data_IF_634370933058
#
_entry.id   IF_634370933058
#
_cell.length_a   1.000
_cell.length_b   1.000
_cell.length_c   1.000
_cell.angle_alpha   90.00
_cell.angle_beta   90.00
_cell.angle_gamma   90.00
#
_symmetry.space_group_name_H-M   'P 1'
#
loop_
_entity.id
_entity.type
_entity.pdbx_description
1 polymer ?
#
# COMPACT_ATOMS: atom_id res chain seq x y z
N UNK A 1 1.78 5.98 -19.50
CA UNK A 1 0.56 6.59 -19.10
C UNK A 1 1.30 6.25 -17.61
N UNK A 2 1.88 7.00 -16.53
CA UNK A 2 2.27 7.04 -15.21
C UNK A 2 1.40 6.76 -13.91
N UNK A 3 1.29 5.60 -13.36
CA UNK A 3 0.72 5.37 -12.52
C UNK A 3 1.48 5.47 -10.82
N UNK A 4 1.11 6.24 -9.66
CA UNK A 4 1.86 5.97 -8.44
C UNK A 4 1.16 5.55 -7.32
N UNK A 5 1.46 4.50 -6.59
CA UNK A 5 1.39 3.31 -5.79
C UNK A 5 1.62 3.92 -4.52
N UNK A 6 0.76 4.24 -3.41
CA UNK A 6 1.14 4.90 -2.50
C UNK A 6 0.75 2.89 -1.31
N UNK A 7 1.48 2.65 -1.00
CA UNK A 7 1.56 0.99 0.20
C UNK A 7 1.63 2.13 1.80
N UNK A 8 0.67 2.29 2.31
CA UNK A 8 1.15 2.73 3.98
C UNK A 8 1.76 1.95 4.55
N UNK A 9 1.72 0.85 4.65
CA UNK A 9 2.89 -0.37 4.97
C UNK A 9 3.34 -1.40 4.48
N UNK A 10 4.69 -2.16 4.08
CA UNK A 10 5.41 -3.35 2.99
C UNK A 10 3.93 -4.04 3.38
N UNK A 11 3.61 -4.75 2.03
CA UNK A 11 2.67 -5.40 1.77
C UNK A 11 1.34 -5.14 1.46
N UNK A 12 0.87 -3.84 1.90
CA UNK A 12 -0.54 -3.35 1.27
C UNK A 12 -0.48 -3.12 -0.09
N UNK A 13 0.69 -3.05 -0.96
CA UNK A 13 0.81 -3.20 -2.61
C UNK A 13 -0.31 -4.49 -2.68
N UNK A 14 0.28 -5.74 -2.24
CA UNK A 14 0.31 -7.21 -2.64
C UNK A 14 -0.99 -6.78 -2.12
N UNK A 15 -1.80 -6.82 -0.92
CA UNK A 15 -3.40 -6.79 -0.73
C UNK A 15 -4.52 -5.82 -0.92
N UNK A 16 -3.88 -4.61 -1.36
CA UNK A 16 -4.49 -3.59 -2.01
C UNK A 16 -4.71 -3.89 -3.65
N UNK A 17 -3.54 -3.69 -4.43
CA UNK A 17 -3.45 -3.18 -5.72
C UNK A 17 -2.38 -4.22 -6.47
N UNK A 18 -2.28 -5.22 -6.31
CA UNK A 18 -0.99 -5.85 -6.31
C UNK A 18 -1.45 -6.82 -7.80
N UNK A 19 -2.50 -7.42 -7.75
CA UNK A 19 -2.95 -8.03 -8.83
C UNK A 19 -2.94 -6.60 -10.04
N UNK A 20 -3.33 -5.86 -9.97
CA UNK A 20 -3.56 -4.74 -11.11
C UNK A 20 -2.42 -3.63 -11.04
N UNK A 21 -1.30 -3.96 -10.42
CA UNK A 21 0.00 -3.41 -10.51
C UNK A 21 0.12 -4.32 -11.47
N UNK A 22 0.59 -5.58 -11.42
CA UNK A 22 0.79 -6.79 -12.56
C UNK A 22 0.39 -6.70 -13.92
N UNK A 23 -1.00 -6.43 -13.69
CA UNK A 23 -1.61 -5.84 -14.98
C UNK A 23 -1.13 -4.58 -15.98
N UNK A 24 -0.92 -4.15 -14.82
CA UNK A 24 -0.42 -2.78 -15.70
C UNK A 24 0.79 -2.86 -15.81
N UNK A 25 1.70 -3.05 -15.35
CA UNK A 25 3.12 -3.58 -15.89
C UNK A 25 3.01 -4.22 -17.16
N UNK A 26 2.64 -5.28 -17.34
CA UNK A 26 2.34 -6.02 -18.62
C UNK A 26 1.64 -5.17 -19.65
N UNK A 27 0.37 -4.36 -19.18
CA UNK A 27 0.24 -3.19 -20.46
C UNK A 27 1.16 -2.12 -21.05
N UNK A 28 2.34 -2.34 -20.25
CA UNK A 28 3.54 -0.90 -20.02
C UNK A 28 3.52 0.20 -20.16
N UNK A 29 2.62 0.35 -19.01
CA UNK A 29 2.40 1.28 -18.27
C UNK A 29 4.07 1.66 -17.23
N UNK A 30 3.77 3.34 -17.01
CA UNK A 30 4.99 3.70 -16.11
C UNK A 30 4.62 3.23 -14.42
N UNK A 31 5.23 2.58 -13.58
CA UNK A 31 4.20 2.34 -12.26
C UNK A 31 5.25 2.73 -11.37
N UNK A 32 4.91 3.49 -10.19
CA UNK A 32 5.88 3.61 -9.18
C UNK A 32 5.67 3.68 -8.17
N UNK A 33 6.09 2.83 -7.32
CA UNK A 33 5.80 3.06 -5.50
C UNK A 33 6.33 3.69 -4.78
N UNK A 34 5.17 3.43 -3.55
CA UNK A 34 5.67 4.65 -2.81
C UNK A 34 5.66 3.61 -0.95
N UNK A 35 6.45 3.29 -0.46
CA UNK A 35 6.16 3.03 0.73
C UNK A 35 6.43 3.89 1.76
N UNK A 36 5.29 4.23 2.27
CA UNK A 36 5.31 5.07 3.18
C UNK A 36 6.02 5.31 4.93
N UNK A 37 5.59 4.00 5.64
CA UNK A 37 6.33 3.30 6.44
C UNK A 37 7.19 2.44 6.64
N UNK A 38 7.80 1.85 7.92
CA UNK A 38 9.10 1.31 7.78
C UNK A 38 8.75 -0.09 8.41
N UNK A 39 7.46 -0.22 8.99
CA UNK A 39 6.50 -1.76 9.49
C UNK A 39 7.03 -2.51 10.82
N UNK A 40 8.40 -1.12 11.57
CA UNK A 40 9.16 -1.46 12.70
C UNK A 40 8.27 -1.60 14.05
N UNK A 41 6.89 -1.40 14.37
CA UNK A 41 6.02 -1.51 15.70
C UNK A 41 5.48 -3.28 15.00
N UNK A 42 5.50 -4.00 13.68
CA UNK A 42 4.40 -5.01 13.35
C UNK A 42 4.69 -6.28 14.99
N UNK A 43 5.83 -6.41 15.02
CA UNK A 43 5.83 -7.96 15.97
C UNK A 43 5.67 -7.36 17.02
N UNK A 44 5.58 -6.25 17.81
CA UNK A 44 5.43 -5.82 18.66
C UNK A 44 3.74 -5.61 19.40
N UNK A 45 3.37 -5.09 17.65
CA UNK A 45 1.89 -4.73 17.54
C UNK A 45 1.23 -6.09 17.78
N UNK A 46 1.95 -7.06 16.97
CA UNK A 46 1.40 -8.44 16.93
C UNK A 46 1.49 -9.48 18.18
N UNK A 47 2.43 -8.92 18.62
CA UNK A 47 2.42 -9.09 20.17
C UNK A 47 1.36 -9.19 21.34
N UNK A 48 1.37 -8.15 21.26
CA UNK A 48 0.29 -7.09 22.29
C UNK A 48 -1.53 -7.22 21.51
N UNK A 49 -1.66 -7.74 20.95
CA UNK A 49 -2.72 -7.84 19.94
C UNK A 49 -3.31 -9.75 19.80
N UNK A 50 -2.04 -10.54 20.06
CA UNK A 50 -2.04 -12.00 20.35
C UNK A 50 -1.96 -12.65 18.87
N UNK A 51 -1.53 -11.75 17.47
CA UNK A 51 -1.79 -11.98 16.02
C UNK A 51 0.32 -12.29 15.67
N UNK A 52 0.82 -12.37 16.89
CA UNK A 52 2.46 -13.14 16.58
C UNK A 52 2.11 -14.39 16.73
N UNK A 53 2.91 -14.97 15.18
CA UNK A 53 3.17 -16.54 15.07
C UNK A 53 4.36 -16.95 15.75
N UNK A 54 4.54 -16.86 17.50
CA UNK A 54 6.18 -16.89 17.90
C UNK A 54 7.06 -18.10 16.71
N UNK A 55 6.55 -19.11 16.54
CA UNK A 55 8.06 -20.02 15.82
C UNK A 55 7.81 -19.34 14.28
N UNK A 56 6.81 -18.75 14.36
CA UNK A 56 7.57 -18.07 12.65
C UNK A 56 8.63 -16.66 12.41
N UNK A 57 8.17 -16.04 14.18
CA UNK A 57 8.58 -14.86 14.65
C UNK A 57 10.05 -15.22 14.93
N UNK A 58 10.55 -16.47 15.30
CA UNK A 58 11.48 -17.22 16.15
C UNK A 58 12.77 -15.95 16.33
N UNK A 59 13.52 -16.15 14.39
CA UNK A 59 14.47 -15.44 14.35
C UNK A 59 14.51 -13.70 14.75
N UNK A 60 13.04 -13.21 14.81
CA UNK A 60 13.20 -11.83 15.10
C UNK A 60 12.67 -11.40 16.57
N UNK A 61 12.55 -12.27 17.50
CA UNK A 61 11.25 -12.01 18.49
C UNK A 61 11.84 -11.31 19.58
N UNK A 62 13.86 -11.07 19.31
CA UNK A 62 14.28 -10.72 20.22
C UNK A 62 15.25 -9.43 19.26
N UNK A 63 14.29 -9.18 18.17
CA UNK A 63 14.81 -7.43 17.90
C UNK A 63 14.10 -6.61 18.31
N UNK A 64 14.81 -5.15 18.26
CA UNK A 64 14.21 -4.16 18.51
C UNK A 64 13.06 -3.24 17.88
N UNK A 65 12.21 -2.68 17.73
CA UNK A 65 11.62 -1.94 16.43
C UNK A 65 12.61 -1.39 15.51
N UNK A 66 13.69 -0.74 15.77
CA UNK A 66 14.56 -0.03 14.89
C UNK A 66 15.38 -1.07 13.46
N UNK A 67 15.43 -2.33 14.02
CA UNK A 67 15.97 -3.55 13.50
C UNK A 67 15.10 -4.13 12.71
N UNK A 68 13.80 -4.49 13.04
CA UNK A 68 12.58 -4.77 12.68
C UNK A 68 12.08 -3.65 11.38
N UNK A 69 12.29 -2.48 11.35
CA UNK A 69 12.11 -1.38 10.32
C UNK A 69 13.18 -1.81 9.12
N UNK A 70 14.31 -1.78 9.40
CA UNK A 70 15.09 -2.19 8.89
C UNK A 70 14.73 -3.42 7.72
N UNK A 71 14.79 -4.17 8.48
CA UNK A 71 14.34 -5.15 7.49
C UNK A 71 13.18 -5.34 6.56
N UNK A 72 12.01 -4.57 7.13
CA UNK A 72 10.96 -4.53 6.77
C UNK A 72 11.45 -3.63 5.07
N UNK A 73 11.94 -2.68 5.17
CA UNK A 73 12.43 -2.06 4.04
C UNK A 73 12.94 -2.87 3.45
N UNK A 74 13.72 -3.18 3.82
CA UNK A 74 14.58 -4.34 2.75
C UNK A 74 13.86 -5.35 2.01
N UNK A 75 12.94 -6.02 2.42
CA UNK A 75 11.77 -6.94 2.49
C UNK A 75 11.24 -6.29 0.99
N UNK A 76 10.42 -4.91 1.37
CA UNK A 76 9.90 -3.75 0.59
C UNK A 76 10.86 -4.21 -0.66
N UNK A 77 11.83 -3.81 -0.41
CA UNK A 77 12.94 -3.18 -2.06
C UNK A 77 12.83 -4.69 -2.13
N UNK A 78 13.02 -5.68 -1.64
CA UNK A 78 13.09 -6.92 -2.75
C UNK A 78 11.65 -7.66 -2.95
N UNK A 79 10.87 -7.06 -2.64
CA UNK A 79 9.42 -7.29 -2.96
C UNK A 79 9.29 -6.78 -4.54
N UNK A 80 9.78 -5.50 -4.05
CA UNK A 80 9.30 -4.19 -5.23
C UNK A 80 10.16 -4.72 -6.57
N UNK A 81 11.67 -4.86 -6.31
CA UNK A 81 12.18 -5.58 -7.39
C UNK A 81 11.55 -6.87 -8.14
N UNK A 82 11.09 -7.36 -6.95
CA UNK A 82 10.80 -8.96 -7.16
C UNK A 82 9.27 -9.15 -8.15
N UNK A 83 8.41 -7.78 -8.10
CA UNK A 83 7.50 -7.61 -8.86
C UNK A 83 8.12 -7.14 -10.24
N UNK A 84 8.75 -6.24 -10.95
CA UNK A 84 9.92 -6.06 -11.61
C UNK A 84 9.86 -4.47 -11.90
N UNK A 85 9.61 -4.08 -10.43
CA UNK A 85 9.36 -2.15 -10.78
C UNK A 85 11.14 -1.62 -10.97
N UNK A 86 11.42 -0.88 -11.46
CA UNK A 86 12.84 -0.38 -11.98
C UNK A 86 12.99 0.81 -10.13
N UNK A 87 14.41 1.04 -10.13
CA UNK A 87 15.10 1.03 -8.95
C UNK A 87 14.39 2.91 -8.57
N UNK A 88 14.39 3.20 -10.05
CA UNK A 88 14.30 4.75 -9.60
C UNK A 88 12.60 5.00 -9.55
N UNK A 89 11.86 3.67 -9.69
CA UNK A 89 10.20 3.87 -9.48
C UNK A 89 10.16 3.72 -8.41
N UNK A 90 10.95 2.98 -7.63
CA UNK A 90 10.55 2.36 -6.17
C UNK A 90 11.13 4.01 -5.03
N UNK A 91 9.80 4.27 -3.75
CA UNK A 91 10.16 5.43 -3.31
C UNK A 91 9.70 4.78 -1.79
N UNK A 92 10.85 5.57 -0.60
CA UNK A 92 10.59 5.04 0.67
C UNK A 92 10.67 5.98 1.59
N UNK A 93 9.35 6.73 2.21
CA UNK A 93 9.07 8.18 3.04
C UNK A 93 10.14 7.82 4.23
N UNK A 94 9.64 6.25 4.70
CA UNK A 94 10.84 5.70 5.95
C UNK A 94 10.17 6.14 7.15
N UNK A 95 8.57 6.95 6.92
CA UNK A 95 7.77 7.27 8.49
C UNK A 95 7.77 6.50 9.31
N UNK A 96 8.18 6.74 10.93
CA UNK A 96 7.83 5.24 11.81
C UNK A 96 6.57 5.10 11.15
N UNK A 97 6.26 3.35 12.05
CA UNK A 97 4.87 3.07 11.77
C UNK A 97 4.25 3.38 12.89
N UNK A 98 3.10 3.46 12.46
CA UNK A 98 1.77 4.01 13.72
C UNK A 98 2.34 5.69 13.59
N UNK A 99 2.84 6.30 12.80
CA UNK A 99 3.22 7.68 13.22
C UNK A 99 3.10 8.35 11.88
N UNK A 100 2.45 7.92 10.83
CA UNK A 100 2.64 8.96 9.60
C UNK A 100 1.38 10.11 9.72
N UNK A 101 0.77 10.30 10.55
CA UNK A 101 -0.29 11.13 10.89
C UNK A 101 0.62 12.32 11.13
N UNK A 102 1.67 12.34 12.14
CA UNK A 102 2.39 13.17 12.45
C UNK A 102 3.46 13.30 11.65
N UNK A 103 3.63 13.36 10.22
CA UNK A 103 4.25 13.32 9.20
C UNK A 103 3.84 13.52 8.13
N UNK A 104 2.26 14.14 8.11
CA UNK A 104 1.43 14.71 6.80
C UNK A 104 2.35 15.66 6.26
N UNK A 105 2.66 17.06 6.63
CA UNK A 105 3.26 18.33 6.18
C UNK A 105 4.98 17.73 4.92
N UNK A 106 5.87 16.77 5.93
CA UNK A 106 6.55 15.91 5.30
C UNK A 106 6.29 15.06 4.30
N UNK A 107 5.37 14.09 4.58
CA UNK A 107 4.56 13.43 3.18
C UNK A 107 3.98 14.17 1.92
N UNK A 108 3.38 15.15 2.42
CA UNK A 108 3.18 16.18 1.03
C UNK A 108 4.34 16.57 0.40
N UNK A 109 5.33 17.07 1.05
CA UNK A 109 6.49 17.55 0.24
C UNK A 109 7.30 16.67 -0.29
N UNK A 110 7.44 15.46 0.14
CA UNK A 110 8.01 14.23 -0.85
C UNK A 110 7.15 13.75 -1.81
N UNK A 111 5.50 13.64 -1.25
CA UNK A 111 4.90 12.92 -2.67
C UNK A 111 4.59 14.22 -3.78
N UNK A 112 4.86 15.52 -3.29
CA UNK A 112 4.79 16.60 -4.74
C UNK A 112 6.00 15.75 -5.71
N UNK A 113 7.11 15.40 -5.72
CA UNK A 113 8.01 15.25 -6.85
C UNK A 113 7.67 14.12 -7.41
N UNK A 114 6.80 13.17 -6.83
CA UNK A 114 6.72 11.61 -7.48
C UNK A 114 5.41 12.21 -8.43
N UNK A 115 4.30 12.76 -8.23
CA UNK A 115 3.31 12.82 -8.60
C UNK A 115 2.79 13.99 -9.83
N UNK A 116 3.88 14.71 -9.84
CA UNK A 116 3.87 16.07 -10.12
C UNK A 116 3.12 15.92 -12.24
N UNK A 117 3.46 14.82 -12.65
CA UNK A 117 3.30 14.41 -13.77
C UNK A 117 2.78 12.70 -13.92
N UNK A 118 1.99 12.74 -12.62
CA UNK A 118 1.14 11.17 -12.79
C UNK A 118 -0.07 11.06 -13.34
N UNK A 119 -0.58 10.43 -14.05
CA UNK A 119 -1.86 10.09 -14.67
C UNK A 119 -2.64 9.59 -13.59
N UNK A 120 -2.54 8.81 -12.78
CA UNK A 120 -3.35 7.97 -12.00
C UNK A 120 -2.50 7.85 -10.68
N UNK A 121 -3.42 7.94 -9.42
CA UNK A 121 -2.95 7.72 -8.36
C UNK A 121 -3.76 6.57 -7.60
N UNK A 122 -2.89 5.83 -7.02
CA UNK A 122 -3.24 4.25 -6.22
C UNK A 122 -3.00 4.97 -4.45
N UNK A 123 -4.21 5.18 -3.66
CA UNK A 123 -3.83 5.04 -1.97
C UNK A 123 -4.90 4.56 -1.44
N UNK A 124 -4.86 4.25 -0.33
CA UNK A 124 -5.67 3.67 0.64
C UNK A 124 -7.27 4.43 0.78
N UNK A 125 -8.08 3.72 1.45
CA UNK A 125 -9.03 4.55 1.27
C UNK A 125 -9.48 5.20 2.90
N UNK A 126 -9.75 6.15 3.00
CA UNK A 126 -9.76 7.02 4.26
C UNK A 126 -10.88 6.52 5.24
N UNK A 127 -11.74 5.94 5.29
CA UNK A 127 -12.61 4.66 6.04
C UNK A 127 -11.96 3.34 6.04
N UNK A 128 -10.98 3.86 7.22
CA UNK A 128 -10.03 2.27 7.72
C UNK A 128 -9.47 2.60 9.32
N UNK A 129 -9.11 1.64 10.36
CA UNK A 129 -9.32 2.21 11.15
C UNK A 129 -7.83 2.34 11.68
N UNK A 130 -6.79 1.96 10.60
CA UNK A 130 -5.64 2.57 10.57
C UNK A 130 -5.30 3.50 10.50
N UNK A 131 -4.25 4.36 11.68
CA UNK A 131 -3.98 5.53 11.33
C UNK A 131 -2.89 6.09 10.08
N UNK A 132 -2.07 5.63 9.80
CA UNK A 132 -1.35 5.54 8.83
C UNK A 132 -1.95 5.58 7.47
N UNK A 133 -2.95 5.01 7.22
CA UNK A 133 -3.16 4.31 6.04
C UNK A 133 -4.34 5.70 5.73
N UNK A 134 -5.21 6.61 6.72
CA UNK A 134 -5.42 7.59 6.73
C UNK A 134 -4.94 8.84 6.70
N UNK A 135 -3.48 9.18 6.89
CA UNK A 135 -2.51 9.93 6.85
C UNK A 135 -2.00 9.75 5.57
N UNK A 136 -1.68 7.95 4.66
CA UNK A 136 -1.07 8.16 3.57
C UNK A 136 -2.35 9.30 2.40
N UNK A 137 -3.49 8.97 2.71
CA UNK A 137 -4.87 9.23 2.36
C UNK A 137 -4.62 10.46 2.12
N UNK A 138 -4.76 11.13 3.50
CA UNK A 138 -4.59 12.79 3.23
C UNK A 138 -3.45 13.49 2.96
N UNK A 139 -1.98 12.86 2.69
CA UNK A 139 -0.72 13.44 2.70
C UNK A 139 -1.04 13.49 1.20
N UNK A 140 -1.43 12.57 0.23
CA UNK A 140 -1.49 12.45 -1.44
C UNK A 140 -2.57 13.80 -1.88
N UNK A 141 -3.61 13.53 -0.85
CA UNK A 141 -4.98 14.17 -1.87
C UNK A 141 -4.91 15.96 -1.58
N UNK A 142 -3.71 15.98 -0.10
CA UNK A 142 -3.10 17.18 0.01
C UNK A 142 -1.84 17.92 -0.89
N UNK A 143 -1.07 17.04 -1.86
CA UNK A 143 0.34 17.46 -2.27
C UNK A 143 -0.81 16.94 -3.87
N UNK A 144 -1.92 16.73 -4.33
CA UNK A 144 -2.29 16.43 -5.25
C UNK A 144 -3.45 18.08 -5.28
N UNK A 145 -3.83 18.48 -4.43
CA UNK A 145 -4.58 20.13 -4.02
C UNK A 145 -3.46 21.37 -4.11
N UNK A 146 -2.28 20.91 -3.82
CA UNK A 146 -1.22 21.97 -3.99
C UNK A 146 -0.54 21.82 -5.64
N UNK A 147 -0.49 20.43 -6.34
CA UNK A 147 0.05 20.40 -7.50
C UNK A 147 -1.28 20.73 -8.57
N UNK A 148 -2.58 21.25 -8.11
CA UNK A 148 -3.62 21.54 -8.70
C UNK A 148 -3.42 20.22 -9.76
N UNK A 149 -3.39 19.36 -10.06
CA UNK A 149 -3.32 17.84 -11.05
C UNK A 149 -5.08 17.95 -11.03
N UNK A 150 -5.58 18.31 -11.97
CA UNK A 150 -7.23 17.88 -12.41
C UNK A 150 -7.59 17.18 -12.79
N UNK A 151 -6.40 16.59 -13.69
CA UNK A 151 -6.81 15.56 -14.72
C UNK A 151 -6.56 14.17 -14.37
N UNK A 152 -5.93 14.21 -12.93
CA UNK A 152 -5.52 12.99 -12.23
C UNK A 152 -6.67 12.25 -11.99
N UNK A 153 -6.36 10.76 -11.89
CA UNK A 153 -7.63 9.53 -11.47
C UNK A 153 -6.89 9.32 -10.45
N UNK A 154 -7.93 8.79 -9.36
CA UNK A 154 -8.19 8.33 -7.83
C UNK A 154 -8.23 6.81 -8.05
N UNK A 155 -7.49 5.91 -7.88
CA UNK A 155 -7.83 4.66 -7.43
C UNK A 155 -8.10 4.36 -6.11
N UNK A 156 -8.91 4.58 -5.33
CA UNK A 156 -8.78 3.99 -3.86
C UNK A 156 -9.25 2.40 -3.53
N UNK A 157 -8.37 1.67 -2.83
CA UNK A 157 -8.52 0.14 -2.60
C UNK A 157 -8.47 0.44 -0.80
N UNK A 158 -9.39 -0.76 -0.68
CA UNK A 158 -9.84 -0.79 1.22
C UNK A 158 -9.47 -2.27 1.86
N UNK A 159 -8.52 -1.79 2.80
CA UNK A 159 -8.31 -2.62 3.49
C UNK A 159 -8.73 -2.92 4.74
N UNK A 160 -8.63 -3.38 5.67
CA UNK A 160 -9.63 -4.01 6.99
C UNK A 160 -10.87 -3.29 7.19
N UNK A 161 -11.46 -2.69 6.58
CA UNK A 161 -12.42 -2.11 6.32
C UNK A 161 -13.55 -2.31 4.91
N UNK A 162 -14.40 -2.16 4.83
CA UNK A 162 -15.39 -2.20 3.01
C UNK A 162 -15.06 -0.48 2.58
N UNK A 163 -15.04 -0.65 1.68
CA UNK A 163 -15.10 0.21 0.94
C UNK A 163 -16.41 1.13 0.61
N UNK A 164 -16.24 2.14 1.27
CA UNK A 164 -17.55 2.95 1.10
C UNK A 164 -17.54 4.04 0.24
N UNK A 165 -18.32 3.51 -1.66
CA UNK A 165 -18.01 4.22 -2.42
C UNK A 165 -19.64 3.95 -3.10
N UNK A 166 -20.17 5.41 -3.46
CA UNK A 166 -21.31 5.09 -4.63
C UNK A 166 -21.13 4.30 -5.51
N UNK A 167 -22.41 3.46 -6.15
CA UNK A 167 -22.00 1.86 -6.42
C UNK A 167 -21.26 2.14 -8.07
N UNK A 168 -21.34 3.74 -8.70
CA UNK A 168 -21.35 4.38 -10.33
C UNK A 168 -19.85 4.26 -9.71
N UNK A 169 -19.28 4.43 -8.41
CA UNK A 169 -17.81 4.90 -8.28
C UNK A 169 -17.27 3.76 -8.33
N UNK A 170 -17.96 2.79 -8.05
CA UNK A 170 -17.20 1.14 -7.74
C UNK A 170 -16.39 0.25 -9.17
N UNK A 171 -15.08 0.08 -9.42
CA UNK A 171 -14.18 -0.24 -10.14
C UNK A 171 -14.14 -1.62 -9.86
N UNK A 172 -14.12 -3.12 -10.83
CA UNK A 172 -13.45 -4.31 -10.66
C UNK A 172 -12.38 -4.55 -11.40
N UNK A 173 -11.60 -4.60 -10.73
CA UNK A 173 -10.37 -5.49 -11.84
C UNK A 173 -9.98 -6.60 -11.78
N UNK A 174 -10.35 -7.57 -13.12
CA UNK A 174 -9.66 -9.03 -13.12
C UNK A 174 -8.31 -9.07 -12.95
N UNK A 175 -8.21 -10.00 -11.70
CA UNK A 175 -6.67 -10.65 -11.80
C UNK A 175 -6.24 -12.04 -11.76
N UNK A 176 -7.50 -12.83 -12.05
CA UNK A 176 -7.21 -13.92 -11.99
C UNK A 176 -5.93 -14.55 -12.16
N UNK A 177 -5.06 -14.28 -13.61
CA UNK A 177 -3.93 -14.61 -14.28
C UNK A 177 -3.47 -14.32 -13.30
N UNK A 178 -3.05 -13.26 -12.17
CA UNK A 178 -1.83 -12.77 -11.23
C UNK A 178 -1.38 -13.73 -10.04
N UNK A 179 -2.80 -14.27 -9.71
CA UNK A 179 -2.98 -14.82 -8.45
C UNK A 179 -1.69 -15.25 -8.03
N UNK A 180 -0.83 -16.29 -8.77
CA UNK A 180 0.31 -17.20 -7.91
C UNK A 180 0.96 -15.93 -8.02
N UNK A 181 1.27 -15.25 -8.84
CA UNK A 181 2.47 -14.42 -9.02
C UNK A 181 2.42 -13.31 -7.77
N UNK A 182 1.29 -13.45 -7.19
CA UNK A 182 1.03 -12.77 -5.96
C UNK A 182 1.25 -13.61 -4.63
N UNK A 183 0.82 -14.54 -4.52
CA UNK A 183 1.31 -15.62 -3.51
C UNK A 183 2.77 -15.61 -3.51
N UNK A 184 3.37 -16.01 -4.80
CA UNK A 184 4.84 -16.14 -4.79
C UNK A 184 5.90 -14.54 -4.29
N UNK A 185 5.33 -13.67 -4.59
CA UNK A 185 5.74 -12.18 -4.63
C UNK A 185 5.38 -12.07 -2.68
N UNK A 186 4.44 -12.22 -2.15
CA UNK A 186 3.82 -12.14 -0.51
C UNK A 186 4.85 -12.74 0.58
N UNK A 187 6.07 -14.17 -0.18
CA UNK A 187 6.80 -14.80 0.24
C UNK A 187 8.08 -14.20 0.84
N UNK A 188 8.27 -12.79 0.01
CA UNK A 188 9.38 -11.43 0.10
C UNK A 188 9.23 -11.24 1.38
N UNK A 189 7.78 -10.64 1.93
CA UNK A 189 7.89 -10.04 3.20
C UNK A 189 7.68 -11.37 4.88
N UNK A 190 8.80 -11.56 5.19
CA UNK A 190 8.63 -12.97 5.99
C UNK A 190 8.36 -12.24 7.76
N UNK A 191 8.89 -10.58 7.60
CA UNK A 191 8.51 -10.38 8.82
C UNK A 191 6.85 -10.12 9.31
N UNK A 192 6.22 -9.37 7.77
CA UNK A 192 4.73 -9.81 7.87
C UNK A 192 3.93 -11.32 7.93
N UNK A 193 4.26 -11.87 7.26
CA UNK A 193 4.11 -13.80 7.87
C UNK A 193 4.48 -14.14 9.18
N UNK A 194 5.08 -13.63 10.02
CA UNK A 194 4.89 -13.71 11.23
C UNK A 194 3.23 -13.51 11.96
N UNK A 195 2.54 -12.51 11.16
CA UNK A 195 1.10 -12.29 11.54
C UNK A 195 0.10 -13.30 10.91
N UNK A 196 -0.91 -14.06 11.57
CA UNK A 196 -1.55 -15.07 11.79
C UNK A 196 -2.81 -14.39 10.69
N UNK A 197 -3.24 -13.44 11.19
CA UNK A 197 -3.98 -12.66 9.60
C UNK A 197 -3.23 -12.90 8.56
N UNK A 198 -1.97 -12.19 8.49
CA UNK A 198 -1.72 -11.60 7.26
C UNK A 198 -1.20 -12.86 6.35
N UNK A 199 -0.82 -14.34 7.25
CA UNK A 199 -0.93 -15.90 6.75
C UNK A 199 -2.07 -16.47 6.05
N UNK A 200 -3.07 -16.18 7.02
CA UNK A 200 -4.14 -16.32 6.03
C UNK A 200 -4.52 -15.29 4.83
N UNK A 201 -4.39 -14.33 4.92
CA UNK A 201 -4.71 -13.43 3.54
C UNK A 201 -3.29 -13.69 2.87
N UNK A 202 -2.72 -14.27 2.76
CA UNK A 202 -1.44 -15.02 1.79
C UNK A 202 -2.30 -16.09 1.20
N UNK A 203 -2.84 -17.14 2.05
CA UNK A 203 -3.45 -18.39 1.38
C UNK A 203 -4.58 -17.99 0.66
N UNK A 204 -5.13 -17.14 1.00
CA UNK A 204 -6.22 -16.57 -0.12
C UNK A 204 -6.20 -15.62 -1.22
N UNK A 205 -4.58 -15.64 -1.31
CA UNK A 205 -4.36 -14.64 -2.57
C UNK A 205 -4.76 -15.56 -4.09
N UNK A 206 -4.35 -17.07 -4.25
CA UNK A 206 -4.59 -18.11 -5.34
C UNK A 206 -5.81 -18.07 -5.15
N UNK A 207 -7.15 -17.69 -4.41
CA UNK A 207 -8.75 -17.54 -4.73
C UNK A 207 -9.18 -15.86 -4.98
N UNK A 208 -8.01 -15.12 -5.01
CA UNK A 208 -8.37 -13.50 -5.58
C UNK A 208 -8.58 -13.22 -6.82
N UNK A 209 -9.91 -13.41 -6.97
CA UNK A 209 -10.14 -13.36 -9.31
C UNK A 209 -10.15 -11.40 -9.53
N UNK A 210 -10.41 -10.62 -8.48
CA UNK A 210 -10.29 -9.75 -8.80
C UNK A 210 -9.95 -8.64 -7.94
N UNK A 211 -9.89 -7.16 -7.88
CA UNK A 211 -9.42 -6.12 -6.89
C UNK A 211 -11.08 -5.06 -7.18
N UNK A 212 -10.78 -4.58 -5.94
CA UNK A 212 -11.68 -3.34 -6.21
C UNK A 212 -11.70 -2.22 -5.49
N UNK A 213 -11.88 -1.42 -6.31
CA UNK A 213 -11.22 0.34 -6.33
C UNK A 213 -12.71 1.00 -6.07
N UNK A 214 -12.61 2.52 -5.17
CA UNK A 214 -13.33 3.41 -5.56
C UNK A 214 -12.49 4.17 -6.53
N UNK A 215 -13.18 4.81 -7.63
CA UNK A 215 -12.91 5.43 -8.99
C UNK A 215 -13.38 7.02 -8.96
N UNK A 216 -12.45 7.76 -8.33
CA UNK A 216 -12.65 9.29 -8.13
C UNK A 216 -11.79 10.50 -9.10
N UNK A 217 -11.68 11.62 -9.25
CA UNK A 217 -11.58 12.59 -9.74
C UNK A 217 -11.24 13.78 -8.90
N UNK A 218 -9.89 14.84 -9.00
CA UNK A 218 -10.21 16.07 -8.35
C UNK A 218 -11.20 16.31 -7.98
N UNK A 219 -11.96 16.87 -8.52
CA UNK A 219 -13.68 17.10 -7.83
C UNK A 219 -14.24 17.01 -7.33
N UNK A 220 -14.11 15.06 -6.88
CA UNK A 220 -14.55 14.59 -6.21
C UNK A 220 -14.03 14.34 -4.52
N UNK A 221 -12.73 15.29 -4.57
CA UNK A 221 -12.51 15.31 -3.61
C UNK A 221 -13.66 16.33 -2.10
N UNK A 222 -13.55 15.21 -1.08
CA UNK A 222 -14.25 15.83 0.02
C UNK A 222 -16.01 15.56 -0.56
N UNK A 223 -16.01 14.80 -1.25
CA UNK A 223 -17.80 15.17 -1.63
C UNK A 223 -18.68 13.72 -1.38
N UNK A 224 -17.31 12.62 -0.31
CA UNK A 224 -17.69 11.07 -0.78
C UNK A 224 -17.16 11.01 0.74
N UNK A 225 -17.95 10.02 1.48
CA UNK A 225 -17.42 9.56 2.76
C UNK A 225 -15.86 8.89 3.06
N UNK A 226 -15.10 8.54 1.19
CA UNK A 226 -13.82 7.93 1.56
C UNK A 226 -12.94 8.93 0.36
N UNK A 227 -13.61 9.61 -0.13
CA UNK A 227 -12.83 10.52 -1.30
C UNK A 227 -13.43 12.06 -0.92
#
# INVERSE_FOLDING_TARGET
MKIVVFAPHPDDEIFGCGGSILKWMDEGYDIHIVYVTDNRVLLSWGRAHGQLLEEDAKDYINLNEDEVGKIGIEEALQVAKSFGFPRENIHLFKFHDQDAKNQITEGVKLAINIIKDANRIILPSDNNNHSDHQATHTMVKQAVKELHLQKVEFYVYALYNILKAPKEKHLKIKIVEYQNQLYELMKGYKTQLCLKDTQIGWQLLKKKRTERFGIFTYEDMNKFENF
#
